data_IF_550623166291
#
_entry.id   IF_550623166291
#
_cell.length_a   1.000
_cell.length_b   1.000
_cell.length_c   1.000
_cell.angle_alpha   90.00
_cell.angle_beta   90.00
_cell.angle_gamma   90.00
#
_symmetry.space_group_name_H-M   'P 1'
#
loop_
_entity.id
_entity.type
_entity.pdbx_description
1 polymer ?
#
# COMPACT_ATOMS: atom_id res chain seq x y z
N UNK A 1 6.16 7.94 45.41
CA UNK A 1 5.48 6.70 44.96
C UNK A 1 4.90 6.97 43.81
N UNK A 2 3.33 7.77 44.30
CA UNK A 2 2.27 7.97 43.25
C UNK A 2 2.61 8.33 42.08
N UNK A 3 3.26 9.34 41.76
CA UNK A 3 3.91 9.61 40.98
C UNK A 3 4.67 9.06 39.65
N UNK A 4 5.34 7.84 40.09
CA UNK A 4 6.21 7.22 39.27
C UNK A 4 4.89 6.00 38.79
N UNK A 5 3.95 5.41 39.54
CA UNK A 5 3.01 4.84 39.48
C UNK A 5 1.71 5.24 38.51
N UNK A 6 1.70 6.91 38.21
CA UNK A 6 1.21 7.22 37.08
C UNK A 6 1.76 7.24 36.05
N UNK A 7 3.01 7.40 35.62
CA UNK A 7 3.65 7.55 34.60
C UNK A 7 4.12 6.07 34.12
N UNK A 8 4.30 4.76 34.84
CA UNK A 8 3.89 3.30 34.24
C UNK A 8 2.48 3.30 33.98
N UNK A 9 1.38 3.51 34.52
CA UNK A 9 -0.13 3.65 33.86
C UNK A 9 -0.09 3.86 32.61
N UNK A 10 0.10 5.44 32.68
CA UNK A 10 0.35 6.15 31.67
C UNK A 10 0.81 5.50 30.25
N UNK A 11 2.02 5.23 30.28
CA UNK A 11 2.79 4.45 29.13
C UNK A 11 2.15 3.22 28.51
N UNK A 12 1.04 2.60 29.68
CA UNK A 12 0.26 0.96 29.17
C UNK A 12 -0.94 1.17 28.16
N UNK A 13 -1.55 2.52 28.60
CA UNK A 13 -2.82 2.95 28.31
C UNK A 13 -2.42 2.87 26.49
N UNK A 14 -1.35 4.11 26.01
CA UNK A 14 -1.01 4.78 24.57
C UNK A 14 -0.35 3.51 24.15
N UNK A 15 -0.03 2.43 24.05
CA UNK A 15 0.66 1.99 23.24
C UNK A 15 -0.30 0.71 22.73
N UNK A 16 -1.82 0.97 22.42
CA UNK A 16 -2.71 0.34 21.57
C UNK A 16 -3.24 0.57 20.59
N UNK A 17 -3.02 2.11 20.10
CA UNK A 17 -3.34 2.21 18.90
C UNK A 17 -2.81 2.34 17.40
N UNK A 18 -2.06 1.05 17.34
CA UNK A 18 -1.68 0.73 16.59
C UNK A 18 -1.39 -0.46 15.94
N UNK A 19 -2.80 -0.70 15.42
CA UNK A 19 -3.38 -2.13 15.05
C UNK A 19 -3.17 -2.57 13.29
N UNK A 20 -2.22 -2.13 12.96
CA UNK A 20 -1.69 -2.13 11.33
C UNK A 20 -2.05 -3.87 11.35
N UNK A 21 -3.22 -4.45 10.34
CA UNK A 21 -3.74 -5.57 10.21
C UNK A 21 -2.78 -6.59 9.62
N UNK A 22 -1.67 -7.12 10.11
CA UNK A 22 -0.24 -7.77 9.52
C UNK A 22 -0.90 -9.36 9.56
N UNK A 23 -1.20 -9.85 8.42
CA UNK A 23 -1.23 -11.41 7.66
C UNK A 23 -0.10 -11.89 7.51
N UNK A 24 0.61 -13.10 8.10
CA UNK A 24 1.75 -13.77 7.16
C UNK A 24 1.40 -14.46 6.12
N UNK A 25 1.61 -14.31 4.63
CA UNK A 25 1.46 -14.88 3.81
C UNK A 25 2.09 -16.62 3.43
N UNK A 26 1.62 -17.45 2.89
CA UNK A 26 2.17 -18.64 2.64
C UNK A 26 3.43 -19.00 2.25
N UNK A 27 4.39 -17.69 1.83
CA UNK A 27 5.59 -17.71 1.49
C UNK A 27 6.08 -16.77 3.05
N UNK A 28 5.56 -16.97 4.12
CA UNK A 28 6.39 -16.53 5.29
C UNK A 28 6.32 -14.89 5.75
N UNK A 29 6.19 -13.78 4.36
CA UNK A 29 5.93 -12.68 4.48
C UNK A 29 4.98 -12.15 4.99
N UNK A 30 5.45 -11.15 6.06
CA UNK A 30 4.38 -9.98 6.92
C UNK A 30 3.79 -9.35 5.57
N UNK A 31 2.87 -9.30 5.63
CA UNK A 31 1.96 -8.39 4.50
C UNK A 31 1.06 -7.52 5.60
N UNK A 32 1.70 -6.39 6.02
CA UNK A 32 0.41 -5.27 6.70
C UNK A 32 -0.51 -4.75 6.13
N UNK A 33 -1.60 -5.04 6.21
CA UNK A 33 -2.79 -4.34 5.61
C UNK A 33 -2.62 -2.62 6.36
N UNK A 34 -2.05 -1.61 5.36
CA UNK A 34 -2.34 -0.25 6.31
C UNK A 34 -3.81 0.30 5.54
N UNK A 35 -4.79 -0.97 5.39
CA UNK A 35 -5.94 -0.04 4.86
C UNK A 35 -5.95 0.35 3.66
N UNK A 36 -6.60 1.78 3.47
CA UNK A 36 -6.47 2.10 2.07
C UNK A 36 -4.88 2.31 1.70
N UNK A 37 -3.72 2.07 2.29
CA UNK A 37 -2.33 2.32 2.01
C UNK A 37 -1.45 0.96 2.35
N UNK A 38 -0.97 1.02 1.40
CA UNK A 38 0.08 -0.30 1.17
C UNK A 38 1.46 -0.04 0.87
N UNK A 39 2.58 -0.48 0.53
CA UNK A 39 3.68 -0.63 0.42
C UNK A 39 4.31 -1.65 0.76
N UNK A 40 5.67 -1.96 -0.16
CA UNK A 40 6.71 -2.36 -0.18
C UNK A 40 8.24 -2.26 -0.57
N UNK A 41 9.11 -3.29 -0.91
CA UNK A 41 10.50 -3.12 -0.94
C UNK A 41 10.94 -4.62 -2.11
N UNK A 42 10.89 -4.26 -3.16
CA UNK A 42 11.47 -5.51 -3.82
C UNK A 42 12.94 -5.57 -3.81
N UNK A 43 14.00 -6.73 -3.10
CA UNK A 43 15.28 -6.40 -3.26
C UNK A 43 15.59 -6.83 -4.33
N UNK A 44 15.48 -8.17 -5.82
CA UNK A 44 15.95 -8.96 -6.28
C UNK A 44 15.43 -7.68 -7.22
N UNK A 45 14.65 -6.75 -7.27
CA UNK A 45 14.82 -5.86 -8.57
C UNK A 45 14.91 -4.44 -8.13
N UNK A 46 15.13 -4.11 -6.97
CA UNK A 46 15.53 -2.56 -6.20
C UNK A 46 14.60 -1.75 -6.44
N UNK A 47 13.24 -2.43 -6.16
CA UNK A 47 11.98 -1.47 -6.42
C UNK A 47 10.95 -1.03 -5.31
N UNK A 48 10.95 0.05 -5.11
CA UNK A 48 10.08 0.13 -3.70
C UNK A 48 8.71 0.22 -4.35
N UNK A 49 7.52 0.63 -4.03
CA UNK A 49 6.17 0.89 -4.42
C UNK A 49 5.20 0.98 -3.50
N UNK A 50 4.40 1.96 -3.80
CA UNK A 50 3.16 2.19 -3.08
C UNK A 50 1.94 2.44 -3.19
N UNK A 51 1.10 1.58 -3.11
CA UNK A 51 -0.12 1.78 -3.19
C UNK A 51 -1.12 2.63 -2.59
N UNK A 52 -2.33 3.33 -2.77
CA UNK A 52 -3.10 4.04 -1.96
C UNK A 52 -4.62 4.07 -2.78
N UNK A 53 -5.62 3.72 -1.86
CA UNK A 53 -7.01 3.62 -2.28
C UNK A 53 -7.99 5.14 -2.05
N UNK A 54 -7.98 5.76 -2.81
CA UNK A 54 -8.91 6.96 -2.57
C UNK A 54 -10.48 6.76 -2.04
N UNK A 55 -11.15 8.19 -1.60
CA UNK A 55 -12.69 7.83 -1.02
C UNK A 55 -13.41 6.79 -2.86
N UNK A 56 -13.01 7.38 -3.79
CA UNK A 56 -13.70 7.43 -4.66
C UNK A 56 -13.30 5.61 -4.79
N UNK A 57 -12.66 4.59 -4.66
CA UNK A 57 -12.05 3.67 -4.55
C UNK A 57 -10.83 2.98 -5.67
N UNK A 58 -10.56 4.28 -6.09
CA UNK A 58 -9.52 3.95 -7.01
C UNK A 58 -8.38 3.73 -6.40
N UNK A 59 -7.48 2.27 -6.95
CA UNK A 59 -6.46 1.85 -6.17
C UNK A 59 -5.00 2.43 -7.17
N UNK A 60 -4.36 3.67 -6.43
CA UNK A 60 -3.40 3.89 -7.56
C UNK A 60 -2.15 3.28 -6.68
N UNK A 61 -0.70 2.67 -7.38
CA UNK A 61 -0.12 1.84 -7.30
C UNK A 61 1.46 3.23 -8.10
N UNK A 62 2.15 3.36 -7.55
CA UNK A 62 3.40 4.18 -8.07
C UNK A 62 4.88 3.41 -7.19
N UNK A 63 5.74 3.03 -8.28
CA UNK A 63 6.72 2.40 -8.19
C UNK A 63 8.05 3.75 -8.15
N UNK A 64 9.38 3.57 -7.52
CA UNK A 64 9.98 4.28 -7.17
C UNK A 64 11.08 4.38 -8.74
N UNK A 65 10.51 3.31 -10.04
CA UNK A 65 11.38 4.06 -11.07
C UNK A 65 10.46 4.42 -12.05
N UNK A 66 9.21 5.07 -11.91
CA UNK A 66 8.45 6.35 -12.13
C UNK A 66 7.03 5.18 -12.94
N UNK A 67 7.03 4.14 -12.89
CA UNK A 67 5.70 3.45 -13.25
C UNK A 67 4.83 3.54 -12.05
N UNK A 68 3.38 4.07 -12.84
CA UNK A 68 2.09 4.54 -12.13
C UNK A 68 1.24 3.67 -12.78
N UNK A 69 0.23 2.74 -11.77
CA UNK A 69 -0.41 1.88 -12.13
C UNK A 69 -2.33 2.39 -10.98
N UNK A 70 -3.42 2.94 -11.91
CA UNK A 70 -4.71 2.82 -11.77
C UNK A 70 -5.57 1.86 -11.89
N UNK A 71 -6.55 1.16 -10.76
CA UNK A 71 -7.39 0.18 -11.18
C UNK A 71 -8.89 0.31 -10.41
N UNK A 72 -9.71 0.23 -10.86
CA UNK A 72 -11.23 0.37 -10.47
C UNK A 72 -12.17 -0.09 -11.69
N UNK A 73 -12.83 -1.16 -10.08
CA UNK A 73 -13.79 -1.93 -11.44
C UNK A 73 -13.68 -3.03 -11.97
N UNK A 74 -12.64 -3.48 -12.09
CA UNK A 74 -11.71 -4.16 -13.38
C UNK A 74 -11.52 -3.52 -14.72
N UNK A 75 -11.30 -2.23 -14.21
CA UNK A 75 -10.78 -0.88 -15.00
C UNK A 75 -9.14 -1.08 -14.75
N UNK A 76 -8.15 -0.55 -15.87
CA UNK A 76 -7.01 -0.64 -15.00
C UNK A 76 -6.32 0.21 -15.96
N UNK A 77 -5.58 0.99 -15.85
CA UNK A 77 -5.07 2.45 -16.52
C UNK A 77 -3.33 2.29 -16.01
N UNK A 78 -2.40 1.86 -16.70
CA UNK A 78 -0.68 2.04 -16.69
C UNK A 78 -0.31 2.63 -17.35
N UNK A 79 0.54 3.76 -16.43
CA UNK A 79 1.74 4.56 -17.40
C UNK A 79 2.95 3.82 -16.62
N UNK A 80 3.88 3.63 -18.14
CA UNK A 80 5.39 3.24 -17.53
C UNK A 80 6.03 4.17 -17.71
N UNK A 81 7.40 4.18 -17.16
CA UNK A 81 8.85 5.20 -16.86
C UNK A 81 8.67 5.74 -18.15
N UNK A 82 8.38 4.94 -19.54
CA UNK A 82 9.01 5.92 -20.90
C UNK A 82 7.67 6.58 -21.06
N UNK A 83 6.60 6.92 -20.25
CA UNK A 83 5.55 8.10 -20.78
C UNK A 83 4.69 6.77 -21.07
N UNK A 84 4.29 5.78 -21.67
CA UNK A 84 3.08 5.19 -22.65
C UNK A 84 2.51 4.68 -21.56
N UNK A 85 1.24 4.89 -22.26
CA UNK A 85 -0.33 4.40 -21.44
C UNK A 85 -0.95 3.63 -21.85
N UNK A 86 -1.07 2.60 -21.25
CA UNK A 86 -1.45 1.36 -21.38
C UNK A 86 -2.83 1.39 -20.34
N UNK A 87 -4.23 1.24 -21.38
CA UNK A 87 -5.55 0.94 -21.01
C UNK A 87 -5.78 -0.74 -21.06
N UNK A 88 -6.57 -1.31 -19.85
CA UNK A 88 -7.75 -2.22 -19.73
C UNK A 88 -9.07 -1.69 -19.24
N UNK A 89 -10.03 -1.95 -20.39
CA UNK A 89 -11.15 -2.30 -19.61
C UNK A 89 -12.26 -3.16 -20.08
N UNK A 90 -13.23 -3.12 -19.58
CA UNK A 90 -14.43 -4.39 -19.84
C UNK A 90 -14.24 -4.66 -21.42
N UNK A 91 -14.51 -3.87 -22.19
CA UNK A 91 -14.44 -4.61 -23.47
C UNK A 91 -13.03 -4.12 -24.36
N UNK A 92 -11.84 -3.68 -24.20
CA UNK A 92 -10.94 -3.60 -24.69
C UNK A 92 -9.57 -2.69 -23.85
N UNK A 93 -8.56 -3.03 -24.80
CA UNK A 93 -7.16 -3.53 -23.86
C UNK A 93 -5.91 -2.98 -25.64
N UNK A 94 -5.45 -1.94 -24.53
CA UNK A 94 -4.15 -1.30 -25.39
C UNK A 94 -3.30 -0.65 -25.21
N UNK A 95 -2.26 -0.03 -25.56
CA UNK A 95 -0.88 0.74 -25.10
C UNK A 95 -1.00 1.88 -26.12
N UNK A 96 -0.89 3.14 -25.69
CA UNK A 96 -0.84 4.37 -26.31
C UNK A 96 0.91 4.60 -26.28
#
# INVERSE_FOLDING_TARGET
MFKKMLLLVGCLIFSSWAVADCVRGPNGKLVCDGGDNAGGYNPNRGTAWKSETNDAGVKSTETSRGGEAKTKNGVGVVKTPDGKTCVKTRNNQGCR
#
